data_IF_580749552640
#
_entry.id   IF_580749552640
#
_cell.length_a   1.000
_cell.length_b   1.000
_cell.length_c   1.000
_cell.angle_alpha   90.00
_cell.angle_beta   90.00
_cell.angle_gamma   90.00
#
_symmetry.space_group_name_H-M   'P 1'
#
loop_
_entity.id
_entity.type
_entity.pdbx_description
1 polymer ?
#
# COMPACT_ATOMS: atom_id res chain seq x y z
N UNK A 1 -15.36 -9.50 12.03
CA UNK A 1 -14.08 -10.15 10.76
C UNK A 1 -12.83 -9.29 11.23
N UNK A 2 -12.83 -8.86 11.78
CA UNK A 2 -11.49 -8.05 11.89
C UNK A 2 -11.44 -7.73 13.33
N UNK A 3 -10.25 -9.28 13.65
CA UNK A 3 -9.67 -9.24 15.22
C UNK A 3 -8.95 -8.27 15.73
N UNK A 4 -9.26 -8.05 16.99
CA UNK A 4 -8.00 -6.63 17.54
C UNK A 4 -6.50 -6.49 16.85
N UNK A 5 -6.31 -7.88 17.05
CA UNK A 5 -4.71 -7.97 16.52
C UNK A 5 -4.08 -7.70 14.93
N UNK A 6 -4.89 -7.55 14.45
CA UNK A 6 -4.67 -7.27 12.75
C UNK A 6 -4.27 -5.82 13.04
N UNK A 7 -5.30 -4.98 13.56
CA UNK A 7 -5.21 -3.59 13.24
C UNK A 7 -4.38 -2.43 14.11
N UNK A 8 -3.17 -1.69 13.67
CA UNK A 8 -2.56 -0.92 14.33
C UNK A 8 -2.63 0.26 14.72
N UNK A 9 -2.29 1.26 15.06
CA UNK A 9 -2.88 2.84 15.23
C UNK A 9 -1.37 3.46 13.81
N UNK A 10 -0.49 3.14 13.54
CA UNK A 10 0.67 3.27 13.23
C UNK A 10 0.67 2.12 11.87
N UNK A 11 1.52 2.59 10.91
CA UNK A 11 1.53 1.81 9.34
C UNK A 11 3.02 1.23 9.75
N UNK A 12 2.58 -0.54 10.23
CA UNK A 12 3.39 -1.42 9.92
C UNK A 12 4.24 -1.69 9.02
N UNK A 13 5.98 -1.53 8.83
CA UNK A 13 6.87 -1.62 8.34
C UNK A 13 7.14 -3.03 7.86
N UNK A 14 7.23 -3.30 6.66
CA UNK A 14 7.66 -4.61 6.24
C UNK A 14 6.86 -5.29 5.87
N UNK A 15 5.38 -5.34 6.03
CA UNK A 15 4.52 -5.59 5.72
C UNK A 15 3.39 -4.64 4.72
N UNK A 16 2.27 -5.06 3.85
CA UNK A 16 1.13 -4.59 3.54
C UNK A 16 0.28 -4.08 4.55
N UNK A 17 -0.88 -2.73 4.38
CA UNK A 17 -1.59 -2.42 5.19
C UNK A 17 -2.16 -1.69 4.29
N UNK A 18 -3.70 -2.04 4.95
CA UNK A 18 -4.77 -1.25 4.47
C UNK A 18 -5.55 -0.51 5.24
N UNK A 19 -6.09 0.99 4.89
CA UNK A 19 -6.46 2.21 5.75
C UNK A 19 -6.90 3.10 5.12
N UNK A 20 -8.29 3.51 5.87
CA UNK A 20 -8.57 4.82 5.34
C UNK A 20 -8.36 5.93 5.22
N UNK A 21 -8.18 6.53 4.44
CA UNK A 21 -7.85 7.88 3.68
C UNK A 21 -8.41 8.88 3.30
N UNK A 22 -8.47 10.01 3.86
CA UNK A 22 -9.58 11.48 2.85
C UNK A 22 -7.95 12.26 2.23
N UNK A 23 -7.66 12.24 1.34
CA UNK A 23 -6.55 13.46 0.88
C UNK A 23 -6.51 14.86 1.27
N UNK A 24 -5.80 15.44 1.68
CA UNK A 24 -5.49 17.15 1.60
C UNK A 24 -5.99 18.01 0.57
N UNK A 25 -5.84 17.34 -1.04
CA UNK A 25 -6.35 18.11 -1.84
C UNK A 25 -7.25 17.69 -3.03
N UNK A 26 -8.44 16.40 -2.26
CA UNK A 26 -9.76 16.42 -3.11
C UNK A 26 -10.21 16.92 -3.45
N UNK A 27 -10.59 18.02 -3.72
CA UNK A 27 -11.41 18.78 -4.16
C UNK A 27 -10.41 18.97 -5.69
N UNK A 28 -9.06 18.87 -6.12
CA UNK A 28 -8.89 19.15 -7.25
C UNK A 28 -7.81 17.85 -7.75
N UNK A 29 -7.47 17.05 -6.93
CA UNK A 29 -7.09 15.65 -7.35
C UNK A 29 -8.00 15.10 -8.91
N UNK A 30 -7.26 14.51 -9.81
CA UNK A 30 -8.35 14.27 -11.05
C UNK A 30 -8.61 12.77 -10.13
N UNK A 31 -7.79 12.14 -9.17
CA UNK A 31 -8.41 10.63 -9.53
C UNK A 31 -7.48 9.95 -8.14
N UNK A 32 -7.86 9.68 -6.96
CA UNK A 32 -7.25 9.19 -6.04
C UNK A 32 -8.34 8.01 -4.89
N UNK A 33 -7.23 7.29 -4.48
CA UNK A 33 -8.05 6.50 -3.56
C UNK A 33 -8.10 6.47 -2.35
N UNK A 34 -9.36 6.66 -1.19
CA UNK A 34 -9.70 6.20 -0.40
C UNK A 34 -9.22 5.42 0.83
N UNK A 35 -8.76 4.21 0.24
CA UNK A 35 -8.66 2.49 0.88
C UNK A 35 -7.85 2.18 0.42
N UNK A 36 -6.31 2.81 0.46
CA UNK A 36 -5.44 2.68 -0.22
C UNK A 36 -4.56 1.22 0.54
N UNK A 37 -4.17 -0.03 0.02
CA UNK A 37 -3.27 -0.62 0.10
C UNK A 37 -2.04 -0.79 -0.71
N UNK A 38 -1.44 -0.54 0.81
CA UNK A 38 0.10 0.30 0.68
C UNK A 38 1.39 -0.59 1.31
N UNK A 39 2.45 -1.01 0.43
CA UNK A 39 3.82 -0.86 1.15
C UNK A 39 4.18 0.36 1.62
N UNK A 40 4.33 0.68 2.98
CA UNK A 40 5.12 1.44 3.86
C UNK A 40 6.73 1.84 3.44
N UNK A 41 7.23 2.98 3.29
CA UNK A 41 8.78 2.68 2.92
C UNK A 41 8.96 3.34 4.07
N UNK A 42 9.07 4.94 4.46
CA UNK A 42 9.94 5.64 5.34
C UNK A 42 8.68 6.52 5.83
N UNK A 43 9.60 7.52 6.80
CA UNK A 43 8.48 8.71 7.97
C UNK A 43 9.12 9.69 6.42
N UNK A 44 7.92 10.73 6.38
CA UNK A 44 8.19 11.75 5.95
C UNK A 44 7.26 13.15 6.50
N UNK A 45 7.89 14.46 6.05
CA UNK A 45 7.63 15.35 6.88
C UNK A 45 5.75 15.48 7.23
N UNK A 46 5.47 15.16 7.84
CA UNK A 46 3.94 15.24 8.41
C UNK A 46 3.16 13.73 8.40
N UNK A 47 4.08 12.94 7.99
CA UNK A 47 3.31 11.60 7.02
C UNK A 47 4.24 10.45 7.27
N UNK A 48 3.96 9.67 6.14
CA UNK A 48 4.94 8.75 5.60
C UNK A 48 4.40 8.30 3.55
N UNK A 49 5.68 7.67 3.40
CA UNK A 49 5.53 7.31 2.10
C UNK A 49 4.79 6.14 1.85
N UNK A 50 4.17 5.81 1.04
CA UNK A 50 3.90 4.45 0.63
C UNK A 50 3.61 3.94 -1.28
N UNK A 51 3.87 2.56 -1.06
CA UNK A 51 3.27 2.55 -2.50
C UNK A 51 1.96 1.82 -2.87
N UNK A 52 0.83 2.55 -2.92
CA UNK A 52 -0.37 2.10 -3.00
C UNK A 52 -0.30 0.86 -4.48
N UNK A 53 -0.62 -0.04 -4.35
CA UNK A 53 -1.14 -1.28 -5.08
C UNK A 53 -2.36 -0.88 -5.95
N UNK A 54 -3.29 -0.36 -5.44
CA UNK A 54 -4.66 -0.07 -6.46
C UNK A 54 -3.91 1.02 -7.38
N UNK A 55 -3.48 1.50 -7.34
CA UNK A 55 -3.13 2.37 -8.79
C UNK A 55 -2.24 1.14 -10.02
N UNK A 56 -2.23 0.34 -9.52
CA UNK A 56 -1.80 -0.33 -10.39
C UNK A 56 -3.16 -1.95 -11.29
N UNK A 57 -3.18 -2.26 -12.28
CA UNK A 57 -3.98 -3.56 -12.72
C UNK A 57 -3.37 -4.87 -12.09
N UNK A 58 -4.44 -5.88 -11.66
CA UNK A 58 -3.98 -6.63 -11.09
C UNK A 58 -2.75 -7.78 -11.30
N UNK A 59 -2.75 -7.78 -12.83
CA UNK A 59 -1.59 -8.24 -13.25
C UNK A 59 -0.35 -7.54 -13.16
N UNK A 60 -0.06 -6.37 -13.17
CA UNK A 60 1.02 -5.43 -12.35
C UNK A 60 1.20 -5.08 -11.37
N UNK A 61 0.03 -5.81 -10.14
CA UNK A 61 0.44 -5.98 -8.72
C UNK A 61 0.51 -7.33 -8.45
N UNK A 62 0.83 -8.56 -9.35
CA UNK A 62 1.54 -9.62 -8.79
C UNK A 62 2.86 -9.31 -9.82
N UNK A 63 2.98 -9.31 -10.70
CA UNK A 63 4.36 -8.60 -11.38
C UNK A 63 5.70 -7.71 -10.34
N UNK A 64 4.47 -7.11 -9.09
CA UNK A 64 5.30 -5.69 -8.75
C UNK A 64 5.85 -6.43 -7.54
N UNK A 65 4.54 -7.56 -6.97
CA UNK A 65 5.01 -8.32 -5.38
C UNK A 65 6.00 -8.79 -5.79
N UNK A 66 6.32 -9.80 -6.78
CA UNK A 66 7.31 -10.16 -7.10
C UNK A 66 8.46 -9.94 -7.29
N UNK A 67 8.42 -8.76 -8.28
CA UNK A 67 9.70 -7.89 -8.02
C UNK A 67 9.99 -7.46 -6.55
N UNK A 68 8.96 -7.44 -5.42
CA UNK A 68 9.35 -6.96 -4.46
C UNK A 68 10.15 -8.40 -3.72
N UNK A 69 10.04 -9.47 -3.98
CA UNK A 69 9.83 -10.75 -3.32
C UNK A 69 11.54 -10.84 -2.79
N UNK A 70 12.45 -10.63 -3.48
CA UNK A 70 14.33 -10.13 -3.66
C UNK A 70 14.03 -9.19 -2.31
N UNK A 71 13.81 -8.66 -1.81
CA UNK A 71 13.99 -7.86 -0.51
C UNK A 71 13.45 -8.25 0.58
N UNK A 72 12.26 -9.78 0.67
CA UNK A 72 12.25 -10.43 1.70
C UNK A 72 13.08 -10.67 2.83
N UNK A 73 13.11 -10.81 4.01
CA UNK A 73 13.92 -10.84 5.15
C UNK A 73 14.21 -12.87 5.14
N UNK A 74 13.40 -13.78 4.46
CA UNK A 74 13.72 -14.81 4.19
C UNK A 74 12.97 -15.53 2.92
N UNK A 75 12.64 -17.10 2.56
CA UNK A 75 11.50 -17.34 1.41
C UNK A 75 10.66 -17.81 1.63
N UNK A 76 10.46 -17.94 3.24
CA UNK A 76 9.31 -18.68 3.88
C UNK A 76 8.17 -18.29 3.18
N UNK A 77 7.75 -16.71 3.17
CA UNK A 77 6.93 -16.06 2.81
C UNK A 77 5.74 -16.39 3.76
N UNK A 78 5.66 -16.41 5.10
CA UNK A 78 4.99 -16.37 5.90
C UNK A 78 4.57 -15.54 6.82
N UNK A 79 3.82 -15.55 7.98
CA UNK A 79 3.27 -14.19 8.88
C UNK A 79 4.77 -13.25 9.49
N UNK A 80 5.95 -13.84 9.62
CA UNK A 80 6.84 -13.46 10.02
C UNK A 80 7.89 -13.03 9.00
N UNK A 81 7.76 -13.33 8.14
CA UNK A 81 8.37 -12.56 6.45
C UNK A 81 8.36 -10.93 7.06
N UNK A 82 9.42 -10.29 6.94
CA UNK A 82 9.05 -8.83 6.74
C UNK A 82 9.88 -8.25 5.37
N UNK A 83 9.93 -7.24 4.38
CA UNK A 83 10.19 -6.82 3.39
C UNK A 83 10.90 -5.51 3.57
N UNK A 84 12.39 -5.01 3.43
CA UNK A 84 12.80 -3.79 3.54
C UNK A 84 13.33 -3.87 2.06
N UNK A 85 12.59 -2.39 1.85
CA UNK A 85 12.03 -1.86 0.61
C UNK A 85 12.82 -0.13 0.97
N UNK A 86 13.70 -0.07 2.02
CA UNK A 86 14.68 1.04 1.62
C UNK A 86 15.83 0.92 0.56
N UNK A 87 16.06 2.10 -0.25
CA UNK A 87 16.75 1.95 -1.25
C UNK A 87 17.40 1.00 -1.85
N UNK A 88 16.73 1.00 -3.42
CA UNK A 88 17.18 -0.05 -4.44
C UNK A 88 15.73 -0.44 -5.26
N UNK A 89 14.74 0.25 -4.78
CA UNK A 89 13.38 0.10 -5.86
C UNK A 89 12.95 1.76 -6.80
N UNK A 90 13.96 2.45 -6.45
CA UNK A 90 12.68 3.92 -6.99
C UNK A 90 12.97 4.26 -8.14
N UNK A 91 14.23 3.26 -8.88
CA UNK A 91 14.58 3.25 -10.62
C UNK A 91 12.99 2.42 -11.04
N UNK A 92 12.41 1.33 -10.08
CA UNK A 92 11.44 0.55 -11.03
C UNK A 92 10.03 1.46 -11.51
N UNK A 93 9.58 0.96 -12.36
CA UNK A 93 8.57 1.44 -13.00
C UNK A 93 6.97 1.41 -12.32
N UNK A 94 6.73 0.67 -11.32
CA UNK A 94 5.85 0.78 -10.56
C UNK A 94 5.81 1.11 -9.55
N UNK A 95 7.19 1.31 -8.82
CA UNK A 95 7.62 2.00 -7.52
C UNK A 95 7.14 3.50 -8.41
N UNK A 96 7.26 4.27 -8.91
CA UNK A 96 7.05 5.77 -9.69
C UNK A 96 5.47 5.58 -10.12
N UNK A 97 5.23 4.86 -10.57
CA UNK A 97 3.28 4.44 -10.66
C UNK A 97 2.34 5.04 -9.17
N UNK A 98 2.79 4.11 -8.02
CA UNK A 98 2.41 3.84 -7.37
C UNK A 98 2.82 4.53 -5.90
N UNK A 99 3.82 5.40 -5.98
CA UNK A 99 4.42 5.64 -4.93
C UNK A 99 3.62 7.21 -4.19
N UNK A 100 2.95 7.22 -3.01
CA UNK A 100 2.20 8.45 -2.89
C UNK A 100 2.84 9.07 -1.00
N UNK A 101 2.48 10.21 -0.92
CA UNK A 101 2.95 10.75 0.24
C UNK A 101 1.32 10.76 0.88
N UNK A 102 1.07 9.49 2.62
CA UNK A 102 0.24 9.83 3.32
C UNK A 102 -0.04 11.19 4.57
N UNK A 103 -0.38 11.87 4.47
CA UNK A 103 -0.45 12.68 5.93
C UNK A 103 -1.32 12.12 6.89
N UNK A 104 -0.64 12.23 8.14
CA UNK A 104 -1.05 11.88 9.78
C UNK A 104 -2.66 12.46 10.07
N UNK A 105 -2.36 13.55 9.60
CA UNK A 105 -3.78 14.08 9.65
C UNK A 105 -4.95 13.78 8.67
N UNK A 106 -4.67 13.14 7.67
CA UNK A 106 -5.56 12.18 7.06
C UNK A 106 -6.15 11.04 6.78
N UNK A 107 -5.16 10.42 7.83
CA UNK A 107 -5.70 9.29 7.95
C UNK A 107 -7.20 9.09 9.12
N UNK A 108 -7.82 8.39 8.64
CA UNK A 108 -9.12 7.94 8.90
C UNK A 108 -9.47 6.52 9.56
N UNK A 109 -8.44 5.52 9.42
CA UNK A 109 -8.99 4.47 10.55
C UNK A 109 -7.73 3.89 10.94
N UNK A 110 -7.83 2.91 11.79
CA UNK A 110 -6.79 1.93 11.87
C UNK A 110 -5.74 1.38 10.75
N UNK A 111 -4.91 0.85 10.63
CA UNK A 111 -4.11 0.09 9.62
C UNK A 111 -4.47 -1.63 9.95
N UNK A 112 -4.72 -1.80 8.60
CA UNK A 112 -5.54 -3.44 8.87
C UNK A 112 -3.86 -3.99 8.26
N UNK A 113 -3.19 -4.81 8.91
CA UNK A 113 -2.18 -5.46 8.55
C UNK A 113 -2.22 -6.46 7.78
N UNK A 114 -1.76 -6.59 6.50
CA UNK A 114 -1.52 -7.88 5.93
C UNK A 114 -0.27 -8.31 5.54
N UNK A 115 -0.08 -9.15 6.78
CA UNK A 115 1.56 -10.02 6.46
C UNK A 115 1.84 -10.66 5.06
N UNK A 116 2.75 -11.19 5.21
CA UNK A 116 3.39 -11.74 3.47
C UNK A 116 2.39 -13.12 2.98
N UNK A 117 2.01 -14.21 3.91
CA UNK A 117 0.98 -15.06 3.37
C UNK A 117 -0.27 -14.85 3.05
N UNK A 118 -0.43 -13.60 3.61
CA UNK A 118 -1.91 -12.87 3.10
C UNK A 118 -1.76 -11.68 1.88
N UNK A 119 -0.45 -11.33 1.66
CA UNK A 119 -0.27 -10.39 0.64
C UNK A 119 -0.92 -10.63 -0.63
N UNK A 120 -0.42 -12.28 -1.44
CA UNK A 120 -1.11 -12.33 -2.91
C UNK A 120 -2.67 -12.58 -2.92
N UNK A 121 -3.38 -12.76 -1.68
CA UNK A 121 -4.81 -12.53 -1.96
C UNK A 121 -5.24 -11.02 -1.12
N UNK A 122 -4.58 -10.26 -0.77
CA UNK A 122 -4.26 -8.74 -0.72
C UNK A 122 -4.67 -7.88 -1.57
N UNK A 123 -3.49 -8.39 -2.92
CA UNK A 123 -3.29 -7.46 -3.81
C UNK A 123 -4.99 -8.12 -4.96
N UNK A 124 -5.42 -8.86 -4.53
CA UNK A 124 -6.82 -8.96 -5.67
C UNK A 124 -8.19 -9.22 -4.93
N UNK A 125 -8.21 -8.63 -3.66
CA UNK A 125 -8.97 -8.32 -3.27
C UNK A 125 -9.28 -6.95 -3.91
N UNK A 126 -11.33 -6.78 -4.46
CA UNK A 126 -11.93 -5.87 -5.05
C UNK A 126 -11.86 -4.64 -4.24
N UNK A 127 -11.27 -3.98 -3.17
CA UNK A 127 -11.20 -3.19 -2.37
C UNK A 127 -10.59 -2.20 -1.94
N UNK A 128 -10.31 -1.79 -3.35
CA UNK A 128 -9.75 0.10 -4.47
C UNK A 128 -11.32 0.87 -3.91
N UNK A 129 -10.93 1.69 -3.59
CA UNK A 129 -12.23 3.04 -3.39
C UNK A 129 -11.94 4.22 -3.81
N UNK A 130 -11.72 4.38 -5.22
CA UNK A 130 -11.32 5.34 -5.92
C UNK A 130 -12.42 6.25 -6.11
N UNK A 131 -12.25 7.62 -6.25
CA UNK A 131 -12.45 8.88 -6.14
C UNK A 131 -12.27 9.69 -7.09
N UNK A 132 -12.54 10.78 -7.85
CA UNK A 132 -12.26 11.84 -9.15
C UNK A 132 -12.49 11.02 -10.27
N UNK A 133 -12.52 11.21 -11.58
CA UNK A 133 -12.30 11.01 -13.14
C UNK A 133 -12.91 9.07 -13.18
N UNK A 134 -13.79 9.28 -13.90
CA UNK A 134 -13.95 7.63 -13.65
C UNK A 134 -12.91 6.89 -14.26
N UNK A 135 -13.29 5.38 -13.38
CA UNK A 135 -12.26 4.29 -13.74
C UNK A 135 -12.78 4.01 -15.76
N UNK A 136 -12.09 4.21 -16.04
CA UNK A 136 -12.28 4.01 -17.68
C UNK A 136 -11.04 4.17 -18.92
N UNK A 137 -10.52 5.01 -18.50
CA UNK A 137 -9.43 5.22 -20.21
C UNK A 137 -7.68 4.99 -19.69
N UNK A 138 -7.32 4.14 -18.70
CA UNK A 138 -6.20 3.37 -18.94
C UNK A 138 -6.20 2.18 -19.67
#
# INVERSE_FOLDING_TARGET
>A
LISSGKATLKPKYGIMNLFGYDPKHKATLPYYDTFPLIFPLQAAKGGFYGLNFHYLTFGQRVVFLKQLSKYASDKNYDRNTRYNLTGGIENNRFFKLTIKHYLWNHVRSSFLNIPADEMAIGIFLPVARFRGGSFGNI
#
